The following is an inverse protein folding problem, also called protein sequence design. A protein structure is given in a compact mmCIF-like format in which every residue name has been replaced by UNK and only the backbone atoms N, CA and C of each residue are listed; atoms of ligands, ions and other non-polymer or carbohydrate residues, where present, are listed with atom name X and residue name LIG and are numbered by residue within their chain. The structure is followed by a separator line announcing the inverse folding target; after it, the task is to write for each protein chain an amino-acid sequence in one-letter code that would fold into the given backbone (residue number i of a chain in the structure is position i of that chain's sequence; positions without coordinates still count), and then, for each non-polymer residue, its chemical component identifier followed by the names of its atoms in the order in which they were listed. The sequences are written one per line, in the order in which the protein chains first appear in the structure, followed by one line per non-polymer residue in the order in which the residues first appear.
data_IF_984899457055
#
_entry.id   IF_984899457055
#
_cell.length_a   1.000
_cell.length_b   1.000
_cell.length_c   1.000
_cell.angle_alpha   90.00
_cell.angle_beta   90.00
_cell.angle_gamma   90.00
#
_symmetry.space_group_name_H-M   'P 1'
#
loop_
_entity.id
_entity.type
_entity.pdbx_description
1 polymer ?
#
# COMPACT_ATOMS: atom_id res chain seq x y z
N UNK A 1 1.23 11.49 12.96
CA UNK A 1 0.27 11.11 12.43
C UNK A 1 -0.51 11.75 11.34
N UNK A 2 -0.71 12.76 11.93
CA UNK A 2 -1.84 13.80 10.71
C UNK A 2 -1.06 13.90 9.83
N UNK A 3 0.35 14.66 10.05
CA UNK A 3 1.17 14.77 9.02
C UNK A 3 1.76 13.88 7.88
N UNK A 4 1.84 12.61 8.39
CA UNK A 4 1.75 11.37 7.57
C UNK A 4 0.75 11.51 6.14
N UNK A 5 -0.72 11.59 6.90
CA UNK A 5 -1.46 11.22 6.04
C UNK A 5 -1.68 12.04 5.44
N UNK A 6 -1.54 13.60 5.51
CA UNK A 6 -0.97 15.07 4.16
C UNK A 6 0.09 14.60 3.71
N UNK A 7 0.99 14.16 3.93
CA UNK A 7 2.36 14.00 3.08
C UNK A 7 1.72 12.94 2.03
N UNK A 8 1.19 11.69 2.73
CA UNK A 8 0.47 10.84 1.82
C UNK A 8 -0.36 11.04 0.53
N UNK A 9 -1.43 11.70 1.03
CA UNK A 9 -2.71 12.35 -0.04
C UNK A 9 -1.79 13.42 -0.67
N UNK A 10 -0.80 14.24 -0.67
CA UNK A 10 -0.27 14.72 -1.59
C UNK A 10 0.44 14.18 -2.47
N UNK A 11 1.16 13.36 -2.26
CA UNK A 11 2.22 12.23 -2.95
C UNK A 11 0.91 11.90 -4.41
N UNK A 12 -0.03 11.17 -3.80
CA UNK A 12 -1.39 10.90 -4.24
C UNK A 12 -1.60 11.27 -5.19
N UNK A 13 -2.35 12.36 -5.18
CA UNK A 13 -2.79 13.97 -5.73
C UNK A 13 -1.47 14.19 -6.79
N UNK A 14 -0.80 14.20 -6.63
CA UNK A 14 0.64 14.65 -7.89
C UNK A 14 1.02 13.28 -8.36
N UNK A 15 0.77 11.86 -8.51
CA UNK A 15 0.81 10.82 -9.25
C UNK A 15 -0.70 10.94 -9.95
N UNK A 16 -1.31 11.20 -9.29
CA UNK A 16 -2.70 11.20 -9.88
C UNK A 16 -2.82 12.27 -11.14
N UNK A 17 -2.34 13.45 -10.52
CA UNK A 17 -2.28 14.44 -11.67
C UNK A 17 -1.89 14.40 -13.27
N UNK A 18 -0.72 13.67 -12.94
CA UNK A 18 0.04 13.07 -13.97
C UNK A 18 -0.67 12.49 -15.22
N UNK A 19 -1.96 12.22 -15.10
CA UNK A 19 -2.87 11.13 -15.81
C UNK A 19 -2.22 10.17 -16.80
N UNK A 20 -1.13 9.67 -16.23
CA UNK A 20 -0.64 8.34 -16.68
C UNK A 20 -0.49 6.91 -15.39
N UNK A 21 -0.49 7.14 -14.17
CA UNK A 21 -0.95 6.71 -12.98
C UNK A 21 -1.94 5.41 -13.54
N UNK A 22 -0.97 4.56 -12.90
CA UNK A 22 -1.64 3.00 -12.92
C UNK A 22 -1.69 2.58 -10.90
N UNK A 23 -2.50 1.48 -10.90
CA UNK A 23 -2.61 1.41 -9.20
C UNK A 23 -1.10 1.29 -8.66
N UNK A 24 0.06 0.52 -9.62
CA UNK A 24 1.12 0.42 -9.18
C UNK A 24 1.62 1.65 -8.65
N UNK A 25 1.43 3.02 -9.40
CA UNK A 25 2.00 4.06 -9.28
C UNK A 25 1.76 4.89 -7.90
N UNK A 26 0.81 4.29 -7.41
CA UNK A 26 0.23 4.90 -5.88
C UNK A 26 1.51 4.04 -4.65
N UNK A 27 1.54 2.49 -4.98
CA UNK A 27 2.35 1.89 -3.53
C UNK A 27 3.49 2.68 -3.44
N UNK A 28 4.17 3.57 -3.91
CA UNK A 28 5.09 4.07 -2.97
C UNK A 28 5.33 4.99 -2.14
N UNK A 29 3.71 5.46 -2.20
CA UNK A 29 3.51 6.71 -1.34
C UNK A 29 2.68 6.09 -0.20
N UNK A 30 2.14 5.11 -0.50
CA UNK A 30 1.35 4.09 0.56
C UNK A 30 2.32 3.33 1.26
N UNK A 31 3.31 2.41 0.72
CA UNK A 31 4.34 1.98 1.75
C UNK A 31 4.91 2.95 2.55
N UNK A 32 5.41 4.39 2.28
CA UNK A 32 5.81 5.17 3.12
C UNK A 32 4.52 5.57 4.42
N UNK A 33 3.37 5.79 3.80
CA UNK A 33 2.38 5.73 4.96
C UNK A 33 2.22 4.74 5.80
N UNK A 34 2.20 3.77 5.70
CA UNK A 34 2.24 2.56 6.57
C UNK A 34 3.35 2.00 7.19
N UNK A 35 4.82 2.39 6.78
CA UNK A 35 5.90 2.07 7.63
C UNK A 35 6.08 3.34 8.66
N UNK A 36 5.16 4.45 7.96
CA UNK A 36 4.91 5.95 9.31
C UNK A 36 3.90 5.34 10.26
N UNK A 37 3.66 4.43 10.60
CA UNK A 37 2.84 3.99 11.72
C UNK A 37 3.46 3.36 12.85
N UNK A 38 4.69 3.61 13.37
CA UNK A 38 5.37 2.76 14.08
C UNK A 38 6.77 2.49 13.60
N UNK A 39 7.24 2.62 14.70
CA UNK A 39 9.30 2.11 14.92
C UNK A 39 9.55 0.60 14.63
N UNK A 40 9.98 0.23 13.13
CA UNK A 40 10.17 -0.98 13.20
C UNK A 40 8.90 -2.00 12.25
N UNK A 41 8.25 -1.15 11.80
CA UNK A 41 7.02 -1.28 10.28
C UNK A 41 7.81 -1.56 9.34
N UNK A 42 7.57 -2.12 8.57
CA UNK A 42 7.81 -2.56 7.06
C UNK A 42 7.05 -3.16 6.39
N UNK A 43 6.84 -2.30 5.00
CA UNK A 43 5.75 -2.98 4.32
C UNK A 43 6.75 -3.34 2.86
N UNK A 44 6.25 -4.29 2.67
CA UNK A 44 7.41 -4.97 1.21
C UNK A 44 6.24 -4.89 0.49
N UNK A 45 6.57 -4.56 -1.06
CA UNK A 45 5.58 -4.13 -1.88
C UNK A 45 5.91 -5.81 -3.23
N UNK A 46 5.44 -5.94 -3.56
CA UNK A 46 5.49 -7.20 -4.28
C UNK A 46 6.47 -8.47 -3.64
N UNK A 47 5.87 -8.88 -2.47
CA UNK A 47 6.88 -9.99 -1.84
C UNK A 47 7.01 -11.12 -2.40
N UNK A 48 8.29 -11.95 -2.00
CA UNK A 48 8.25 -13.32 -2.80
C UNK A 48 7.11 -13.68 -2.38
N UNK A 49 6.34 -14.50 -3.10
CA UNK A 49 5.42 -15.76 -3.05
C UNK A 49 5.40 -16.62 -2.04
N UNK A 50 4.31 -16.13 -1.02
CA UNK A 50 4.14 -16.69 0.26
C UNK A 50 3.30 -17.99 0.14
N UNK A 51 2.88 -18.80 1.41
CA UNK A 51 2.18 -19.98 1.11
C UNK A 51 0.62 -19.76 1.04
N UNK A 52 0.17 -18.38 1.62
CA UNK A 52 -0.98 -18.07 1.22
C UNK A 52 -1.44 -17.17 -0.69
N UNK A 53 -0.43 -17.13 -1.19
CA UNK A 53 -0.68 -16.67 -2.26
C UNK A 53 0.62 -15.23 -2.96
N UNK A 54 0.02 -14.57 -3.59
CA UNK A 54 0.90 -13.66 -3.92
C UNK A 54 0.08 -11.70 -3.56
N UNK A 55 0.65 -11.53 -1.82
CA UNK A 55 -0.30 -10.29 -1.90
C UNK A 55 0.86 -9.19 -2.27
N UNK A 56 -0.18 -8.09 -2.55
CA UNK A 56 0.26 -6.91 -3.26
C UNK A 56 1.80 -6.18 -2.38
N UNK A 57 1.18 -6.13 -1.13
CA UNK A 57 1.93 -5.99 -0.04
C UNK A 57 1.48 -6.67 1.79
N UNK A 58 3.29 -7.32 2.20
CA UNK A 58 3.12 -7.84 3.47
C UNK A 58 3.90 -6.57 4.16
N UNK A 59 2.99 -6.56 5.70
CA UNK A 59 3.55 -5.49 6.14
C UNK A 59 4.28 -6.15 7.50
N UNK A 60 5.26 -6.27 8.26
CA UNK A 60 5.89 -6.95 9.19
C UNK A 60 6.17 -5.77 10.49
N UNK A 61 6.83 -6.18 11.51
CA UNK A 61 7.04 -5.44 12.41
C UNK A 61 8.17 -6.63 12.97
N UNK A 62 9.86 -5.79 12.92
CA UNK A 62 10.78 -6.82 12.79
C UNK A 62 10.47 -8.12 11.71
N UNK A 63 10.63 -8.97 12.38
CA UNK A 63 10.42 -10.28 11.86
C UNK A 63 9.19 -10.88 11.89
N UNK A 64 8.47 -10.13 12.35
CA UNK A 64 6.93 -10.59 12.40
C UNK A 64 5.95 -10.56 11.46
N UNK A 65 5.54 -10.87 10.28
CA UNK A 65 4.52 -10.84 9.83
C UNK A 65 3.13 -10.31 10.95
N UNK A 66 2.65 -9.04 10.44
CA UNK A 66 1.45 -8.56 11.00
C UNK A 66 0.16 -8.61 10.26
N UNK A 67 0.52 -8.75 8.47
CA UNK A 67 -0.89 -8.86 7.46
C UNK A 67 -0.49 -8.99 5.82
N UNK A 68 -1.53 -8.89 5.69
CA UNK A 68 -1.32 -8.19 3.99
C UNK A 68 -2.33 -7.49 3.87
N UNK A 69 -1.68 -6.25 2.95
CA UNK A 69 -2.71 -5.98 2.06
C UNK A 69 -2.60 -5.60 0.40
N UNK A 70 -3.48 -5.82 0.05
CA UNK A 70 -4.39 -5.74 -1.26
C UNK A 70 -4.81 -3.80 -1.55
N UNK A 71 -4.29 -3.26 -2.74
CA UNK A 71 -4.69 -2.83 -3.58
C UNK A 71 -5.44 -2.78 -4.84
N UNK A 72 -5.72 -1.31 -5.48
CA UNK A 72 -6.76 -1.19 -5.93
C UNK A 72 -6.65 0.15 -6.99
N UNK A 73 -6.77 0.54 -7.69
CA UNK A 73 -6.89 1.27 -8.66
C UNK A 73 -7.87 2.47 -8.20
N UNK A 74 -7.80 4.00 -8.47
CA UNK A 74 -8.86 4.54 -7.64
C UNK A 74 -9.80 4.68 -8.17
N UNK A 75 -10.92 5.06 -7.76
CA UNK A 75 -12.29 4.88 -8.37
C UNK A 75 -12.58 3.40 -8.46
N UNK A 76 -11.53 2.32 -8.21
CA UNK A 76 -12.83 0.72 -8.24
C UNK A 76 -13.20 0.67 -6.95
N UNK A 77 -14.48 0.09 -6.84
CA UNK A 77 -15.14 -0.30 -5.74
C UNK A 77 -14.33 -1.76 -5.10
N UNK A 78 -14.15 -1.35 -4.01
CA UNK A 78 -13.35 -3.05 -2.67
C UNK A 78 -14.49 -4.11 -2.82
N UNK A 79 -15.51 -3.44 -2.84
CA UNK A 79 -16.70 -4.77 -2.27
C UNK A 79 -16.14 -5.62 -3.85
N UNK A 80 -16.25 -5.39 -5.09
CA UNK A 80 -16.16 -6.65 -6.28
C UNK A 80 -15.04 -6.85 -6.04
N UNK A 81 -13.84 -6.61 -5.49
CA UNK A 81 -12.50 -7.27 -5.27
C UNK A 81 -12.60 -8.22 -3.87
N UNK A 82 -13.07 -8.23 -3.33
CA UNK A 82 -13.27 -9.17 -1.68
C UNK A 82 -13.64 -10.61 -2.74
N UNK A 83 -14.71 -10.89 -3.61
CA UNK A 83 -14.95 -11.88 -4.30
C UNK A 83 -14.40 -13.33 -4.60
N UNK A 84 -13.03 -12.88 -4.78
CA UNK A 84 -12.27 -13.15 -5.67
C UNK A 84 -10.88 -13.86 -5.01
#
# INVERSE_FOLDING_TARGET
MQDAINTYLRAVRQTHSAGDATEHSYRPAFKTLVESFGKGIRATNEPKRVACGAPDFIVARKDVPLGFIECKDVDVPLDEAEKT
#
